data_IF_523379730668
#
_entry.id   IF_523379730668
#
_cell.length_a   1.000
_cell.length_b   1.000
_cell.length_c   1.000
_cell.angle_alpha   90.00
_cell.angle_beta   90.00
_cell.angle_gamma   90.00
#
_symmetry.space_group_name_H-M   'P 1'
#
loop_
_entity.id
_entity.type
_entity.pdbx_description
1 polymer ?
#
# COMPACT_ATOMS: atom_id res chain seq x y z
N UNK A 1 -36.32 -15.69 2.66
CA UNK A 1 -35.18 -15.26 2.01
C UNK A 1 -34.00 -15.05 2.68
N UNK A 2 -32.70 -14.85 2.77
CA UNK A 2 -31.66 -15.21 3.79
C UNK A 2 -31.18 -13.44 3.57
N UNK A 3 -31.23 -12.59 4.80
CA UNK A 3 -30.63 -11.46 5.16
C UNK A 3 -29.49 -11.07 5.33
N UNK A 4 -28.45 -12.36 5.43
CA UNK A 4 -27.44 -12.36 5.84
C UNK A 4 -26.34 -12.06 4.19
N UNK A 5 -25.89 -11.40 4.37
CA UNK A 5 -24.59 -11.13 3.08
C UNK A 5 -23.76 -12.52 3.04
N UNK A 6 -23.60 -13.14 1.51
CA UNK A 6 -23.00 -14.37 2.08
C UNK A 6 -21.51 -13.88 1.99
N UNK A 7 -20.57 -14.68 2.89
CA UNK A 7 -19.06 -14.05 3.07
C UNK A 7 -18.95 -14.79 1.66
N UNK A 8 -18.66 -14.62 0.85
CA UNK A 8 -17.88 -14.95 -0.21
C UNK A 8 -16.15 -14.79 -0.39
N UNK A 9 -15.50 -16.24 0.10
CA UNK A 9 -14.08 -15.69 0.38
C UNK A 9 -13.82 -16.42 -0.96
N UNK A 10 -12.75 -14.95 -1.63
CA UNK A 10 -12.21 -14.66 -2.57
C UNK A 10 -10.70 -15.15 -2.81
N UNK A 11 -10.72 -16.53 -3.30
CA UNK A 11 -9.18 -16.80 -3.20
C UNK A 11 -8.09 -15.79 -4.08
N UNK A 12 -7.17 -15.67 -3.34
CA UNK A 12 -5.95 -14.61 -3.67
C UNK A 12 -5.51 -14.48 -4.93
N UNK A 13 -5.91 -13.77 -5.71
CA UNK A 13 -5.18 -14.46 -7.47
C UNK A 13 -3.72 -14.06 -7.05
N UNK A 14 -3.10 -14.80 -7.62
CA UNK A 14 -1.54 -14.68 -7.98
C UNK A 14 -1.39 -14.25 -9.07
N UNK A 15 0.15 -13.78 -9.48
CA UNK A 15 0.53 -13.19 -10.60
C UNK A 15 1.22 -14.05 -11.17
N UNK A 16 1.35 -13.99 -12.39
CA UNK A 16 1.32 -15.21 -13.62
C UNK A 16 2.99 -15.25 -13.70
N UNK A 17 3.34 -14.23 -13.21
CA UNK A 17 5.25 -14.00 -13.42
C UNK A 17 6.11 -14.63 -12.61
N UNK A 18 5.40 -13.97 -11.09
CA UNK A 18 6.27 -14.31 -9.95
C UNK A 18 5.49 -15.39 -9.27
N UNK A 19 4.06 -15.65 -9.11
CA UNK A 19 3.27 -16.51 -8.39
C UNK A 19 2.81 -15.08 -7.02
N UNK A 20 3.08 -14.34 -7.24
CA UNK A 20 2.77 -13.38 -5.90
C UNK A 20 1.52 -12.76 -5.99
N UNK A 21 0.94 -12.99 -4.66
CA UNK A 21 -0.48 -11.96 -4.40
C UNK A 21 0.00 -10.35 -4.49
N UNK A 22 0.98 -9.90 -3.86
CA UNK A 22 1.19 -8.77 -3.51
C UNK A 22 1.31 -8.10 -4.90
N UNK A 23 2.16 -8.61 -5.70
CA UNK A 23 2.64 -8.14 -7.29
C UNK A 23 0.76 -8.57 -8.03
N UNK A 24 0.14 -9.07 -7.65
CA UNK A 24 -1.15 -8.87 -8.46
C UNK A 24 -2.16 -8.60 -8.15
N UNK A 25 -1.81 -7.64 -6.75
CA UNK A 25 -2.73 -6.53 -5.99
C UNK A 25 -2.04 -5.00 -6.64
N UNK A 26 -0.65 -4.72 -6.93
CA UNK A 26 0.00 -3.99 -7.23
C UNK A 26 -0.37 -3.72 -8.58
N UNK A 27 -0.57 -4.62 -9.40
CA UNK A 27 -0.82 -4.54 -10.72
C UNK A 27 -2.60 -3.79 -11.03
N UNK A 28 -3.49 -4.58 -10.31
CA UNK A 28 -4.56 -4.23 -10.12
C UNK A 28 -4.93 -2.86 -9.43
N UNK A 29 -4.16 -2.16 -8.85
CA UNK A 29 -4.29 -1.27 -8.09
C UNK A 29 -3.70 0.05 -9.45
N UNK A 30 -2.70 -0.59 -10.31
CA UNK A 30 -1.93 0.28 -11.23
C UNK A 30 -2.92 0.30 -12.64
N UNK A 31 -3.97 -0.47 -12.79
CA UNK A 31 -4.63 -0.90 -13.83
C UNK A 31 -5.55 0.14 -13.83
N UNK A 32 -5.66 0.69 -15.07
CA UNK A 32 -6.75 1.91 -15.44
C UNK A 32 -7.28 1.36 -16.76
N UNK A 33 -9.07 1.58 -16.73
CA UNK A 33 -10.07 1.17 -17.60
C UNK A 33 -9.42 -0.39 -18.33
N UNK A 34 -9.18 -1.44 -17.45
CA UNK A 34 -9.31 -2.37 -17.91
C UNK A 34 -8.26 -3.03 -18.56
N UNK A 35 -6.99 -2.18 -19.08
CA UNK A 35 -6.11 -2.27 -19.70
C UNK A 35 -4.73 -3.45 -18.85
N UNK A 36 -5.32 -4.42 -18.30
CA UNK A 36 -3.84 -5.18 -17.62
C UNK A 36 -3.12 -5.56 -17.97
N UNK A 37 -2.99 -6.12 -19.57
CA UNK A 37 -1.56 -6.48 -19.99
C UNK A 37 -0.36 -4.89 -20.16
N UNK A 38 -0.90 -4.20 -20.22
CA UNK A 38 0.00 -2.86 -20.13
C UNK A 38 0.47 -2.56 -18.26
N UNK A 39 -0.67 -2.55 -17.55
CA UNK A 39 0.13 -2.39 -16.16
C UNK A 39 0.38 -3.74 -15.81
N UNK A 40 0.16 -5.02 -15.95
CA UNK A 40 1.54 -5.98 -15.78
C UNK A 40 3.28 -5.70 -16.68
N UNK A 41 2.84 -5.15 -17.47
CA UNK A 41 4.73 -4.73 -18.35
C UNK A 41 4.90 -3.83 -17.42
N UNK A 42 4.10 -2.43 -17.12
CA UNK A 42 4.76 -1.45 -16.51
C UNK A 42 5.19 -2.03 -15.07
N UNK A 43 3.99 -2.94 -14.28
CA UNK A 43 5.01 -3.25 -13.08
C UNK A 43 6.25 -4.30 -13.16
N UNK A 44 6.35 -4.97 -14.02
CA UNK A 44 7.48 -5.93 -14.15
C UNK A 44 8.25 -5.44 -14.42
N UNK A 45 8.23 -4.34 -15.79
CA UNK A 45 9.87 -3.30 -15.95
C UNK A 45 10.55 -2.62 -14.58
N UNK A 46 9.25 -2.18 -14.08
CA UNK A 46 9.27 -1.46 -12.86
C UNK A 46 10.18 -1.82 -11.26
N UNK A 47 9.30 -3.57 -11.48
CA UNK A 47 10.33 -4.08 -10.34
C UNK A 47 11.30 -4.94 -10.77
N UNK A 48 12.03 -5.19 -11.85
CA UNK A 48 13.66 -5.46 -12.66
C UNK A 48 14.07 -4.31 -12.60
N UNK A 49 13.57 -2.82 -13.13
CA UNK A 49 14.35 -1.83 -12.64
C UNK A 49 14.96 -1.23 -11.19
N UNK A 50 14.10 -1.57 -9.93
CA UNK A 50 14.20 -1.53 -9.01
C UNK A 50 15.46 -2.38 -8.13
N UNK A 51 15.13 -3.95 -8.90
CA UNK A 51 16.39 -4.74 -8.42
C UNK A 51 17.71 -4.30 -9.37
N UNK A 52 17.95 -3.88 -10.24
CA UNK A 52 19.19 -3.66 -10.52
C UNK A 52 19.83 -2.32 -9.91
N UNK A 53 18.78 -1.88 -9.44
CA UNK A 53 19.77 -0.59 -8.27
C UNK A 53 19.67 -0.81 -6.92
N UNK A 54 19.65 -2.33 -6.63
CA UNK A 54 20.10 -2.74 -5.47
C UNK A 54 20.64 -4.21 -6.15
N UNK A 55 21.97 -4.61 -4.39
CA UNK A 55 22.08 -5.68 -5.09
C UNK A 55 21.36 -6.77 -4.46
N UNK A 56 19.90 -6.98 -4.20
CA UNK A 56 19.43 -7.89 -4.07
C UNK A 56 18.97 -9.34 -5.17
N UNK A 57 18.97 -10.07 -4.73
CA UNK A 57 19.53 -11.45 -5.67
C UNK A 57 17.58 -11.71 -5.93
N UNK A 58 16.92 -11.81 -5.19
CA UNK A 58 15.33 -11.80 -5.35
C UNK A 58 14.65 -10.69 -6.14
N UNK A 59 13.76 -10.53 -7.52
CA UNK A 59 13.57 -9.14 -7.40
C UNK A 59 12.07 -8.98 -6.81
N UNK A 60 11.72 -10.04 -6.35
CA UNK A 60 10.54 -9.38 -4.92
C UNK A 60 10.95 -9.03 -3.71
N UNK A 61 12.07 -9.15 -3.28
CA UNK A 61 13.24 -8.42 -1.92
C UNK A 61 12.92 -6.78 -1.53
N UNK A 62 13.03 -6.47 -2.73
CA UNK A 62 13.02 -5.02 -2.51
C UNK A 62 11.50 -4.67 -2.89
N UNK A 63 10.83 -4.75 -3.43
CA UNK A 63 9.40 -4.96 -2.84
C UNK A 63 8.33 -4.96 -1.80
N UNK A 64 9.28 -6.68 -1.41
CA UNK A 64 9.03 -6.87 -0.13
C UNK A 64 8.91 -6.19 1.14
N UNK A 65 10.32 -5.90 1.21
CA UNK A 65 10.90 -4.90 1.98
C UNK A 65 10.16 -3.35 1.89
N UNK A 66 9.81 -2.91 0.59
CA UNK A 66 9.55 -1.59 0.45
C UNK A 66 7.94 -1.69 1.35
N UNK A 67 7.51 -2.25 0.79
CA UNK A 67 6.06 -2.30 1.38
C UNK A 67 5.83 -2.79 2.97
N UNK A 68 7.12 -3.45 3.79
CA UNK A 68 6.84 -3.83 5.07
C UNK A 68 7.50 -2.67 6.02
N UNK A 69 8.23 -1.89 5.46
CA UNK A 69 8.58 -0.38 5.42
C UNK A 69 7.05 0.52 5.60
N UNK A 70 6.57 0.76 4.62
CA UNK A 70 5.46 1.59 4.52
C UNK A 70 4.23 1.23 5.56
N UNK A 71 3.90 -0.31 5.23
CA UNK A 71 2.66 -0.89 5.94
C UNK A 71 2.45 0.15 7.46
N UNK A 72 1.28 0.77 7.35
CA UNK A 72 1.20 1.48 8.72
C UNK A 72 0.85 0.35 9.97
N UNK A 73 1.09 0.47 11.51
CA UNK A 73 0.19 -0.03 12.24
C UNK A 73 -1.15 0.46 12.81
N UNK A 74 -1.27 1.75 12.34
CA UNK A 74 -2.29 2.59 13.25
C UNK A 74 -2.65 3.53 12.08
N UNK A 75 -4.20 4.05 11.78
CA UNK A 75 -4.64 4.92 11.39
C UNK A 75 -5.35 5.61 12.57
N UNK A 76 -6.13 6.89 12.48
CA UNK A 76 -7.07 7.58 12.58
C UNK A 76 -8.19 7.36 11.70
N UNK A 77 -9.63 7.03 12.90
CA UNK A 77 -11.03 7.21 11.88
C UNK A 77 -11.80 8.31 12.61
N UNK A 78 -12.55 8.90 12.14
CA UNK A 78 -13.66 9.86 11.99
C UNK A 78 -14.85 9.08 13.14
N UNK A 79 -14.85 10.10 13.99
CA UNK A 79 -16.13 9.00 15.21
C UNK A 79 -16.98 10.71 15.46
N UNK A 80 -18.00 10.45 14.89
CA UNK A 80 -19.12 11.38 15.64
C UNK A 80 -19.44 11.06 17.33
N UNK A 81 -19.26 11.44 18.01
CA UNK A 81 -19.73 11.54 19.47
C UNK A 81 -20.46 12.45 19.98
N UNK A 82 -21.76 13.22 20.47
CA UNK A 82 -21.83 14.01 21.46
C UNK A 82 -21.89 15.22 20.07
N UNK A 83 -21.96 15.11 18.76
CA UNK A 83 -22.66 16.27 18.13
C UNK A 83 -20.89 16.51 17.04
N UNK A 84 -19.75 16.62 18.16
CA UNK A 84 -18.94 16.78 17.43
C UNK A 84 -17.78 15.36 16.93
N UNK A 85 -16.90 15.59 15.94
CA UNK A 85 -16.46 14.51 15.38
C UNK A 85 -14.66 14.25 15.89
N UNK A 86 -14.46 13.42 16.55
CA UNK A 86 -13.12 12.85 17.07
C UNK A 86 -12.45 12.12 16.03
N UNK A 87 -10.93 11.98 15.66
CA UNK A 87 -10.05 11.39 15.32
C UNK A 87 -9.62 10.07 16.26
N UNK A 88 -10.06 9.27 15.80
CA UNK A 88 -9.94 7.69 17.25
C UNK A 88 -8.92 6.93 16.45
N UNK A 89 -8.24 6.87 17.13
CA UNK A 89 -6.50 6.03 16.46
C UNK A 89 -7.17 4.66 16.58
N UNK A 90 -6.76 3.53 15.55
CA UNK A 90 -7.17 2.91 15.58
C UNK A 90 -6.06 1.62 15.13
N UNK A 91 -6.05 0.17 15.23
CA UNK A 91 -4.72 -0.60 15.06
C UNK A 91 -5.54 -1.05 13.35
N UNK A 92 -4.38 -1.38 12.73
CA UNK A 92 -4.63 -1.41 10.87
C UNK A 92 -4.15 -2.95 10.95
N UNK A 93 -5.50 -3.47 10.30
CA UNK A 93 -5.61 -5.09 10.37
C UNK A 93 -4.63 -5.71 9.14
N UNK A 94 -3.57 -6.69 9.53
CA UNK A 94 -2.16 -6.59 7.93
C UNK A 94 -2.63 -6.64 6.66
N UNK A 95 -4.00 -7.00 6.24
CA UNK A 95 -4.33 -7.08 4.67
C UNK A 95 -4.66 -6.08 4.67
N UNK A 96 -5.49 -4.36 5.53
CA UNK A 96 -5.13 -3.68 5.05
C UNK A 96 -4.41 -2.54 5.40
N UNK A 97 -3.54 -2.94 6.04
CA UNK A 97 -2.16 -2.30 6.34
C UNK A 97 -1.35 -2.28 4.38
N UNK A 98 -1.56 -3.73 4.25
CA UNK A 98 -0.41 -4.15 2.70
C UNK A 98 -1.48 -3.45 1.54
N UNK A 99 -2.56 -2.80 1.87
CA UNK A 99 -3.60 -2.42 0.68
C UNK A 99 -2.95 -0.75 0.61
N UNK A 100 -3.09 -0.29 2.14
CA UNK A 100 -2.85 1.18 2.20
C UNK A 100 -0.97 1.27 1.57
N UNK A 101 -0.21 0.72 1.75
CA UNK A 101 0.88 0.93 1.10
C UNK A 101 1.11 0.79 -0.24
N UNK A 102 0.12 -0.45 -0.66
CA UNK A 102 -0.06 -0.41 -2.55
C UNK A 102 -0.31 0.56 -2.98
N UNK A 103 -1.60 1.02 -2.08
CA UNK A 103 -1.67 2.51 -3.07
C UNK A 103 -1.66 3.85 -2.52
N UNK A 104 -0.26 3.85 -1.75
CA UNK A 104 0.70 5.25 -1.25
C UNK A 104 1.74 5.03 -2.58
N UNK A 105 2.12 4.05 -2.85
CA UNK A 105 3.30 3.41 -3.37
C UNK A 105 3.04 3.87 -4.81
N UNK A 106 1.80 3.77 -5.28
CA UNK A 106 0.97 4.05 -6.48
C UNK A 106 0.61 5.55 -6.50
N UNK A 107 -0.13 6.19 -5.63
CA UNK A 107 0.09 7.69 -5.84
C UNK A 107 0.87 8.33 -5.71
N UNK A 108 1.97 8.02 -5.32
CA UNK A 108 3.38 8.95 -5.19
C UNK A 108 3.98 8.85 -6.18
N UNK A 109 4.38 7.68 -7.11
CA UNK A 109 5.08 7.31 -7.84
C UNK A 109 3.91 8.01 -9.31
N UNK A 110 2.24 8.07 -9.19
CA UNK A 110 2.01 8.76 -10.43
C UNK A 110 2.03 10.62 -10.19
N UNK A 111 2.48 11.30 -8.64
CA UNK A 111 2.81 12.53 -8.40
C UNK A 111 4.07 12.49 -9.27
N UNK A 112 5.44 11.65 -9.05
CA UNK A 112 6.48 12.11 -9.38
C UNK A 112 6.55 12.54 -11.20
N UNK A 113 7.16 13.67 -11.40
CA UNK A 113 7.30 13.64 -13.02
C UNK A 113 7.84 12.73 -13.79
N UNK A 114 8.10 12.39 -14.76
CA UNK A 114 8.51 11.55 -15.87
C UNK A 114 7.78 10.70 -15.94
N UNK A 115 8.52 9.36 -16.65
CA UNK A 115 7.88 8.26 -16.50
C UNK A 115 7.02 7.37 -15.42
N UNK A 116 6.35 6.71 -15.67
CA UNK A 116 5.45 6.44 -14.70
C UNK A 116 5.93 4.79 -14.15
N UNK A 117 6.82 4.10 -14.87
CA UNK A 117 7.75 2.96 -15.05
C UNK A 117 8.50 3.53 -13.79
N UNK A 118 9.93 4.42 -14.37
CA UNK A 118 10.67 5.27 -13.41
C UNK A 118 10.70 5.65 -11.89
N UNK A 119 9.12 6.25 -11.92
CA UNK A 119 8.77 6.99 -10.96
C UNK A 119 8.44 5.57 -10.23
N UNK A 120 7.83 4.53 -10.29
CA UNK A 120 7.46 3.73 -9.54
C UNK A 120 9.06 2.78 -9.39
N UNK A 121 9.54 2.56 -9.98
CA UNK A 121 10.91 1.64 -9.42
C UNK A 121 11.58 2.95 -8.88
N UNK A 122 11.92 4.11 -8.80
CA UNK A 122 12.23 5.09 -7.53
C UNK A 122 11.97 4.67 -6.87
N UNK A 123 10.32 5.34 -6.30
CA UNK A 123 9.30 5.08 -5.26
C UNK A 123 9.29 3.56 -4.25
N UNK A 124 9.36 2.48 -4.80
CA UNK A 124 10.11 1.06 -4.50
C UNK A 124 11.31 1.22 -4.13
N UNK A 125 12.58 1.80 -4.61
CA UNK A 125 13.75 1.66 -4.03
C UNK A 125 13.43 2.67 -2.72
N UNK A 126 13.22 3.83 -3.15
CA UNK A 126 13.60 4.55 -1.92
C UNK A 126 12.87 4.18 -0.66
N UNK A 127 11.76 3.58 -0.68
CA UNK A 127 10.93 2.95 0.33
C UNK A 127 11.59 1.86 0.74
N UNK A 128 12.13 0.86 -0.18
CA UNK A 128 12.98 -0.13 0.79
C UNK A 128 14.17 0.28 1.37
N UNK A 129 14.80 1.48 0.98
CA UNK A 129 15.78 2.19 2.22
C UNK A 129 15.16 2.55 2.81
N UNK A 130 13.78 2.87 3.56
CA UNK A 130 13.29 3.19 4.77
C UNK A 130 12.95 5.55 4.26
N UNK A 131 13.08 5.37 2.88
CA UNK A 131 13.12 6.89 2.55
C UNK A 131 11.92 7.54 1.47
N UNK A 132 11.66 8.28 1.18
CA UNK A 132 10.54 8.60 0.30
C UNK A 132 9.44 9.17 0.42
N UNK A 133 7.92 9.84 -0.32
CA UNK A 133 6.82 10.10 0.45
C UNK A 133 5.83 9.14 1.00
N UNK A 134 5.68 8.05 0.23
CA UNK A 134 5.62 6.55 0.82
C UNK A 134 5.84 6.31 2.56
N UNK A 135 6.82 6.46 2.92
CA UNK A 135 7.32 6.04 4.13
C UNK A 135 6.88 7.09 4.96
N UNK A 136 7.27 8.66 4.77
CA UNK A 136 6.96 9.43 5.03
C UNK A 136 5.31 10.07 5.59
N UNK A 137 4.29 9.56 4.36
CA UNK A 137 2.93 9.39 4.88
C UNK A 137 2.82 8.36 6.03
N UNK A 138 3.84 7.18 5.75
CA UNK A 138 2.73 6.50 7.27
C UNK A 138 3.41 6.92 8.58
N UNK A 139 4.57 7.84 8.28
CA UNK A 139 4.95 8.10 9.64
C UNK A 139 4.41 9.81 10.46
N UNK A 140 3.42 10.31 9.33
CA UNK A 140 2.47 11.12 8.93
C UNK A 140 1.27 10.42 10.08
N UNK A 141 1.08 9.38 9.31
CA UNK A 141 -0.47 8.64 9.62
C UNK A 141 -0.73 8.07 11.25
N UNK A 142 1.10 7.06 11.55
CA UNK A 142 1.92 7.25 13.29
C UNK A 142 1.33 8.64 14.49
N UNK A 143 2.15 9.51 13.56
CA UNK A 143 1.92 10.82 14.35
C UNK A 143 1.05 11.45 14.90
N UNK A 144 0.01 11.59 13.71
CA UNK A 144 -1.54 11.74 13.36
C UNK A 144 -2.26 10.72 14.39
N UNK A 145 -1.79 9.47 14.76
CA UNK A 145 -2.42 8.47 15.49
C UNK A 145 -2.17 8.81 16.75
N UNK A 146 -0.31 9.15 16.95
CA UNK A 146 -0.42 9.01 18.52
C UNK A 146 -0.73 10.76 18.95
N UNK A 147 -1.04 11.82 18.26
CA UNK A 147 -1.64 13.18 18.94
C UNK A 147 -2.86 13.11 19.19
N UNK A 148 -3.56 12.34 18.49
CA UNK A 148 -4.91 11.66 18.87
C UNK A 148 -5.35 10.18 20.09
N UNK A 149 -4.20 10.34 20.61
CA UNK A 149 -4.48 9.16 21.68
C UNK A 149 -5.20 9.30 22.84
N UNK A 150 -5.41 10.13 23.28
CA UNK A 150 -6.45 10.70 24.28
C UNK A 150 -7.83 10.34 24.04
N UNK A 151 -7.98 9.99 22.63
CA UNK A 151 -9.65 9.80 22.10
C UNK A 151 -9.61 8.51 21.98
N UNK A 152 -8.58 7.49 22.27
CA UNK A 152 -8.76 6.12 21.78
C UNK A 152 -9.64 5.04 22.81
N UNK A 153 -10.05 5.70 23.99
CA UNK A 153 -11.46 5.34 24.79
C UNK A 153 -12.67 5.38 23.89
N UNK A 154 -12.55 6.20 22.58
CA UNK A 154 -13.77 6.18 21.80
C UNK A 154 -13.82 5.32 20.78
N UNK A 155 -12.86 3.93 21.07
CA UNK A 155 -12.67 2.86 20.17
C UNK A 155 -13.54 1.60 20.89
N UNK A 156 -14.57 0.78 19.41
CA UNK A 156 -15.53 0.19 19.79
C UNK A 156 -14.24 -1.60 19.62
#
# INVERSE_FOLDING_TARGET
>A
MSRRRRVIHKEEKQDSRYGSALVARLIGTIMHSGKRSIAERVTYAAIEESRQSSDAVDPLETLNKAIDNIRPRLETKSRRVGGATYQVPMEVAPERGTALAVRWIVNFAKARKGSFRKALANELKDAAMGQGNAVKKRDDTHKMAQANRAFAHFRF
#
